data_IF_383684459791
#
_entry.id   IF_383684459791
#
_cell.length_a   1.000
_cell.length_b   1.000
_cell.length_c   1.000
_cell.angle_alpha   90.00
_cell.angle_beta   90.00
_cell.angle_gamma   90.00
#
_symmetry.space_group_name_H-M   'P 1'
#
loop_
_entity.id
_entity.type
_entity.pdbx_description
1 polymer ?
#
# COMPACT_ATOMS: atom_id res chain seq x y z
N UNK A 1 12.12 -21.55 12.79
CA UNK A 1 10.80 -22.63 12.20
C UNK A 1 9.72 -21.35 12.30
N UNK A 2 9.76 -20.14 11.29
CA UNK A 2 8.91 -19.45 11.25
C UNK A 2 7.40 -19.73 10.89
N UNK A 3 6.62 -19.98 11.49
CA UNK A 3 4.95 -20.56 11.16
C UNK A 3 4.38 -19.30 10.68
N UNK A 4 4.01 -20.05 9.26
CA UNK A 4 3.24 -19.38 8.07
C UNK A 4 2.20 -19.23 8.91
N UNK A 5 1.80 -18.17 9.98
CA UNK A 5 1.06 -17.61 10.49
C UNK A 5 0.20 -17.24 9.26
N UNK A 6 -1.45 -16.98 8.83
CA UNK A 6 -2.33 -16.41 8.14
C UNK A 6 -2.18 -14.83 8.44
N UNK A 7 -1.88 -14.36 8.00
CA UNK A 7 -1.81 -12.77 7.64
C UNK A 7 -3.23 -12.18 7.69
N UNK A 8 -3.29 -11.51 8.68
CA UNK A 8 -4.38 -11.09 9.30
C UNK A 8 -5.39 -11.57 10.34
N UNK A 9 -4.63 -12.74 11.27
CA UNK A 9 -5.43 -12.93 12.84
C UNK A 9 -4.90 -12.75 13.60
N UNK A 10 -3.59 -11.90 14.03
CA UNK A 10 -2.94 -10.74 14.83
C UNK A 10 -3.40 -9.05 14.28
N UNK A 11 -3.34 -8.79 15.97
CA UNK A 11 -3.40 -7.32 15.65
C UNK A 11 -2.21 -6.90 15.07
N UNK A 12 -2.07 -5.82 14.12
CA UNK A 12 -1.46 -5.53 13.58
C UNK A 12 -0.30 -4.47 14.61
N UNK A 13 1.16 -4.43 14.37
CA UNK A 13 1.88 -3.24 14.63
C UNK A 13 1.95 -2.41 13.96
N UNK A 14 2.20 -1.14 14.26
CA UNK A 14 2.12 0.25 13.86
C UNK A 14 3.25 1.21 14.27
N UNK A 15 4.00 1.41 13.67
CA UNK A 15 5.13 2.20 13.37
C UNK A 15 4.70 3.59 13.26
N UNK A 16 5.57 4.53 14.32
CA UNK A 16 5.38 5.55 14.25
C UNK A 16 6.08 6.62 13.20
N UNK A 17 5.42 7.34 12.91
CA UNK A 17 5.68 8.32 11.67
C UNK A 17 6.52 9.20 11.99
N UNK A 18 8.11 8.82 11.59
CA UNK A 18 9.16 10.08 11.47
C UNK A 18 8.96 11.35 10.42
N UNK A 19 8.10 12.03 10.75
CA UNK A 19 7.87 13.33 9.78
C UNK A 19 8.75 14.91 10.51
N UNK A 20 10.08 14.18 11.17
CA UNK A 20 10.74 14.92 11.53
C UNK A 20 11.75 14.29 10.66
N UNK A 21 11.98 13.78 10.39
CA UNK A 21 13.24 13.31 9.53
C UNK A 21 12.95 13.76 7.74
N UNK A 22 14.64 14.53 7.48
CA UNK A 22 14.12 14.79 6.21
C UNK A 22 14.23 14.48 4.99
N UNK A 23 14.40 12.87 5.12
CA UNK A 23 13.70 11.80 4.52
C UNK A 23 12.22 11.45 4.11
N UNK A 24 11.64 12.05 4.96
CA UNK A 24 9.78 12.22 5.53
C UNK A 24 9.52 12.90 4.03
N UNK A 25 9.83 14.26 3.63
CA UNK A 25 9.04 14.48 1.91
C UNK A 25 10.37 14.09 1.13
N UNK A 26 10.89 12.99 1.09
CA UNK A 26 11.59 12.74 -0.21
C UNK A 26 10.85 12.22 -1.27
N UNK A 27 10.36 12.73 -2.48
CA UNK A 27 9.45 12.35 -3.58
C UNK A 27 10.04 11.33 -3.66
N UNK A 28 11.48 10.92 -3.96
CA UNK A 28 11.93 9.89 -5.04
C UNK A 28 11.15 9.04 -3.84
N UNK A 29 12.15 9.13 -2.76
CA UNK A 29 11.84 7.56 -1.44
C UNK A 29 9.94 7.36 -0.92
N UNK A 30 9.56 8.35 -1.54
CA UNK A 30 8.02 8.62 -1.54
C UNK A 30 7.36 7.35 -2.77
N UNK A 31 7.82 7.74 -3.82
CA UNK A 31 7.48 6.96 -4.91
C UNK A 31 8.15 5.44 -4.99
N UNK A 32 9.51 5.05 -4.70
CA UNK A 32 10.15 3.53 -4.78
C UNK A 32 9.00 3.40 -3.40
N UNK A 33 8.61 3.75 -2.45
CA UNK A 33 7.66 3.23 -1.74
C UNK A 33 6.13 2.95 -1.89
N UNK A 34 5.59 4.10 -2.93
CA UNK A 34 4.16 3.84 -3.31
C UNK A 34 4.52 2.44 -4.37
N UNK A 35 5.30 2.42 -5.38
CA UNK A 35 5.11 1.34 -6.16
C UNK A 35 6.00 0.02 -5.76
N UNK A 36 6.86 0.19 -4.22
CA UNK A 36 6.44 -1.34 -3.31
C UNK A 36 5.08 -1.76 -2.77
N UNK A 37 4.40 -0.72 -2.11
CA UNK A 37 3.14 -1.04 -1.84
C UNK A 37 1.79 -1.44 -2.80
N UNK A 38 2.00 -0.09 -3.69
CA UNK A 38 1.05 -1.32 -5.32
C UNK A 38 1.63 -2.07 -5.90
N UNK A 39 2.64 -2.60 -6.09
CA UNK A 39 2.85 -3.81 -6.53
C UNK A 39 2.67 -5.05 -5.74
N UNK A 40 2.53 -5.09 -4.35
CA UNK A 40 1.89 -6.52 -3.47
C UNK A 40 0.85 -5.96 -3.37
N UNK A 41 -0.06 -4.63 -3.15
CA UNK A 41 -1.68 -4.68 -3.38
C UNK A 41 -2.04 -5.19 -4.84
N UNK A 42 -1.62 -4.83 -5.70
CA UNK A 42 -2.01 -5.45 -7.11
C UNK A 42 -1.66 -7.11 -6.98
N UNK A 43 -0.74 -7.57 -6.65
CA UNK A 43 -0.73 -8.76 -6.63
C UNK A 43 -1.87 -9.70 -5.58
N UNK A 44 -2.07 -9.39 -4.41
CA UNK A 44 -3.20 -9.85 -3.28
C UNK A 44 -4.41 -9.42 -3.75
N UNK A 45 -4.53 -8.27 -4.33
CA UNK A 45 -6.24 -8.07 -4.53
C UNK A 45 -7.27 -8.12 -3.49
N UNK A 46 -6.70 -8.03 -2.12
CA UNK A 46 -7.52 -8.33 -1.32
C UNK A 46 -8.80 -6.94 -1.06
N UNK A 47 -8.27 -5.96 -1.47
CA UNK A 47 -8.82 -5.04 -0.43
C UNK A 47 -9.67 -4.07 -1.40
N UNK A 48 -9.98 -4.76 -2.65
CA UNK A 48 -11.06 -4.40 -3.56
C UNK A 48 -12.56 -3.79 -3.14
N UNK A 49 -12.98 -4.17 -1.86
CA UNK A 49 -13.98 -3.84 -1.82
C UNK A 49 -14.02 -3.02 -0.47
N UNK A 50 -12.84 -2.77 0.24
CA UNK A 50 -13.06 -1.49 1.03
C UNK A 50 -13.29 0.05 0.95
N UNK A 51 -12.32 0.42 0.37
CA UNK A 51 -12.71 1.60 -0.45
C UNK A 51 -12.11 1.81 -1.86
N UNK A 52 -12.40 3.40 -2.67
CA UNK A 52 -11.98 3.43 -4.30
C UNK A 52 -10.53 3.24 -4.59
N UNK A 53 -9.77 3.31 -3.90
CA UNK A 53 -8.28 3.28 -4.34
C UNK A 53 -7.55 1.70 -4.58
N UNK A 54 -8.76 0.59 -3.85
CA UNK A 54 -8.05 -0.25 -4.42
C UNK A 54 -8.31 -0.74 -5.70
N UNK A 55 -9.47 -0.62 -6.27
CA UNK A 55 -10.11 -0.57 -7.28
C UNK A 55 -9.85 0.37 -8.66
N UNK A 56 -9.26 1.35 -8.14
CA UNK A 56 -8.28 2.46 -9.11
C UNK A 56 -7.01 1.86 -9.20
N UNK A 57 -6.46 1.14 -8.34
CA UNK A 57 -4.82 0.80 -8.48
C UNK A 57 -4.85 -0.30 -9.32
N UNK A 58 -6.31 -0.96 -9.13
CA UNK A 58 -5.95 -2.45 -9.75
C UNK A 58 -6.60 -1.82 -11.90
N UNK A 59 -7.42 -1.38 -11.60
CA UNK A 59 -7.57 -0.82 -13.55
C UNK A 59 -6.34 0.02 -13.39
N UNK A 60 -5.81 0.90 -13.09
CA UNK A 60 -4.60 1.23 -13.01
C UNK A 60 -3.42 0.39 -13.67
N UNK A 61 -3.46 -0.01 -13.02
CA UNK A 61 -1.86 -1.45 -13.18
C UNK A 61 -2.78 -2.72 -14.51
N UNK A 62 -3.73 -2.54 -14.36
CA UNK A 62 -4.26 -3.54 -15.26
C UNK A 62 -4.34 -2.94 -16.71
N UNK A 63 -4.58 -1.77 -16.77
CA UNK A 63 -4.73 -1.07 -18.11
C UNK A 63 -3.01 -0.63 -18.56
N UNK A 64 -2.47 -1.13 -17.65
CA UNK A 64 -1.26 -0.16 -18.09
C UNK A 64 -0.12 -1.00 -19.38
N UNK A 65 0.67 -1.14 -20.21
CA UNK A 65 1.18 -1.62 -21.74
C UNK A 65 1.50 -2.62 -21.42
N UNK A 66 2.16 -3.02 -19.87
CA UNK A 66 2.75 -4.42 -19.52
C UNK A 66 1.62 -5.31 -18.49
N UNK A 67 0.61 -4.54 -17.99
CA UNK A 67 -0.12 -5.05 -17.29
C UNK A 67 0.17 -5.17 -16.20
N UNK A 68 1.50 -4.86 -15.64
CA UNK A 68 2.25 -4.73 -14.50
C UNK A 68 2.86 -3.35 -14.10
N UNK A 69 3.53 -3.26 -13.02
CA UNK A 69 3.45 -1.68 -12.19
C UNK A 69 4.60 -0.79 -12.88
N UNK A 70 5.72 -1.59 -13.64
CA UNK A 70 7.22 -1.17 -14.19
C UNK A 70 6.76 -0.16 -15.63
N UNK A 71 5.29 -0.49 -15.97
CA UNK A 71 5.20 0.87 -17.04
C UNK A 71 3.78 1.71 -16.67
N UNK A 72 3.64 1.68 -14.90
CA UNK A 72 2.89 2.94 -14.69
C UNK A 72 3.81 4.26 -14.38
N UNK A 73 3.39 5.66 -14.85
CA UNK A 73 3.62 6.55 -14.31
C UNK A 73 3.72 7.20 -13.17
N UNK A 74 4.47 7.51 -12.67
CA UNK A 74 4.38 8.02 -11.35
C UNK A 74 3.45 9.50 -10.94
N UNK A 75 3.14 9.71 -12.25
CA UNK A 75 1.80 10.90 -12.09
C UNK A 75 0.53 10.41 -12.16
N UNK A 76 0.27 9.12 -12.39
CA UNK A 76 -0.92 8.39 -12.37
C UNK A 76 -1.33 7.67 -11.23
N UNK A 77 -0.48 7.90 -9.94
CA UNK A 77 -0.87 7.29 -8.80
C UNK A 77 -1.41 8.43 -8.05
N UNK A 78 -2.17 9.71 -8.38
CA UNK A 78 -2.77 10.86 -8.04
C UNK A 78 -4.56 10.19 -7.56
N UNK A 79 -4.80 9.69 -8.48
CA UNK A 79 -6.39 9.08 -8.19
C UNK A 79 -6.17 8.07 -7.35
N UNK A 80 -5.64 6.99 -7.52
CA UNK A 80 -5.41 5.90 -5.71
C UNK A 80 -5.15 6.61 -4.44
N UNK A 81 -3.97 7.56 -4.51
CA UNK A 81 -3.82 8.11 -3.18
C UNK A 81 -4.75 9.09 -2.61
N UNK A 82 -5.50 10.18 -3.57
CA UNK A 82 -6.53 10.63 -3.48
C UNK A 82 -7.81 10.05 -2.80
N UNK A 83 -8.03 8.73 -3.86
CA UNK A 83 -9.31 7.90 -3.07
C UNK A 83 -9.49 7.46 -1.29
N UNK A 84 -8.11 7.33 -0.96
CA UNK A 84 -7.93 6.68 0.48
C UNK A 84 -8.63 8.15 1.43
N UNK A 85 -9.47 6.75 2.07
CA UNK A 85 -10.21 7.93 3.54
C UNK A 85 -9.25 7.77 4.71
N UNK A 86 -8.51 7.44 4.77
CA UNK A 86 -8.03 7.09 6.11
C UNK A 86 -8.50 6.23 7.05
N UNK A 87 -9.05 5.83 6.90
CA UNK A 87 -10.09 4.76 7.97
C UNK A 87 -9.22 3.27 8.54
N UNK A 88 -8.24 2.92 7.90
CA UNK A 88 -7.70 2.08 8.41
C UNK A 88 -7.96 0.49 8.00
N UNK A 89 -8.95 0.65 7.90
CA UNK A 89 -10.00 -1.13 7.53
C UNK A 89 -8.98 -2.27 6.93
N UNK A 90 -8.34 -1.09 5.94
CA UNK A 90 -7.37 -2.56 4.89
C UNK A 90 -6.49 -2.75 5.79
N UNK A 91 -5.51 -1.80 6.35
CA UNK A 91 -4.65 -2.13 7.66
C UNK A 91 -5.13 -3.10 8.74
N UNK A 92 -6.21 -2.70 9.26
CA UNK A 92 -6.53 -3.75 10.78
C UNK A 92 -7.04 -5.00 10.13
N UNK A 93 -7.72 -5.14 8.83
CA UNK A 93 -8.98 -6.10 9.03
C UNK A 93 -8.83 -7.27 7.98
N UNK A 94 -7.88 -6.79 6.71
CA UNK A 94 -7.90 -7.56 5.43
C UNK A 94 -6.77 -7.46 4.77
N UNK A 95 -5.62 -6.97 4.93
CA UNK A 95 -4.29 -6.96 4.97
C UNK A 95 -3.28 -7.91 5.43
N UNK A 96 -3.06 -9.10 5.01
CA UNK A 96 -2.19 -10.30 5.57
C UNK A 96 -0.75 -9.76 5.69
N UNK A 97 -0.28 -8.54 5.12
CA UNK A 97 1.10 -8.14 4.81
C UNK A 97 1.45 -6.93 5.62
N UNK A 98 0.65 -6.74 6.78
CA UNK A 98 1.60 -5.78 7.83
C UNK A 98 2.27 -5.86 8.81
N UNK A 99 2.57 -5.62 9.55
CA UNK A 99 3.69 -5.78 10.30
C UNK A 99 3.31 -6.38 11.58
N UNK A 100 3.49 -7.48 12.51
CA UNK A 100 5.38 -8.25 11.93
C UNK A 100 5.45 -8.62 10.58
N UNK A 101 4.76 -8.63 9.48
CA UNK A 101 5.12 -9.57 8.05
C UNK A 101 6.19 -8.68 7.79
N UNK A 102 7.08 -9.30 6.85
CA UNK A 102 8.29 -8.75 6.00
C UNK A 102 8.14 -7.51 4.75
N UNK A 103 6.65 -7.72 4.98
CA UNK A 103 6.47 -6.81 4.29
C UNK A 103 6.22 -4.95 4.68
N UNK A 104 6.24 -5.45 5.60
CA UNK A 104 5.57 -4.01 7.07
C UNK A 104 4.56 -3.57 5.76
N UNK A 105 3.43 -3.73 5.65
CA UNK A 105 2.22 -3.24 4.79
C UNK A 105 1.41 -2.00 5.51
N UNK A 106 1.67 -0.96 5.74
CA UNK A 106 0.70 0.57 5.95
C UNK A 106 0.50 1.47 4.86
N UNK A 107 -0.40 0.73 4.44
CA UNK A 107 -1.19 1.58 3.02
C UNK A 107 -1.91 2.98 3.48
N UNK A 108 -2.56 3.41 4.65
CA UNK A 108 -3.01 4.52 5.13
C UNK A 108 -1.73 5.66 5.33
N UNK A 109 -1.18 4.70 6.33
CA UNK A 109 0.42 5.58 6.62
C UNK A 109 1.27 6.32 5.36
N UNK A 110 1.25 5.68 4.18
CA UNK A 110 1.70 6.08 3.04
C UNK A 110 1.13 7.15 2.56
N UNK A 111 -0.27 7.23 2.76
CA UNK A 111 -1.08 7.97 1.89
C UNK A 111 -0.96 9.49 2.55
N UNK A 112 -0.47 9.88 3.95
CA UNK A 112 -0.24 11.03 4.29
C UNK A 112 0.89 11.93 4.02
N UNK A 113 1.64 11.04 3.00
CA UNK A 113 2.96 11.22 2.64
C UNK A 113 2.81 11.68 0.80
#
# INVERSE_FOLDING_TARGET
>A
MQESKEGGLQAPLRHTLDWNSPEFYDEQKIDEELRRVFDICHGCRRCFNLCDSFPRLFDLVDESPSGELDTVESKDFGPVVEACTLCDMCFMTKCPYVPPHEFDLDFPHLMLR
#
